data_IF_185660001213
#
_entry.id   IF_185660001213
#
_cell.length_a   1.000
_cell.length_b   1.000
_cell.length_c   1.000
_cell.angle_alpha   90.00
_cell.angle_beta   90.00
_cell.angle_gamma   90.00
#
_symmetry.space_group_name_H-M   'P 1'
#
loop_
_entity.id
_entity.type
_entity.pdbx_description
1 polymer ?
#
# COMPACT_ATOMS: atom_id res chain seq x y z
N UNK A 1 45.40 -20.58 5.35
CA UNK A 1 44.53 -19.55 6.56
C UNK A 1 44.52 -17.82 6.14
N UNK A 2 45.91 -17.42 4.96
CA UNK A 2 45.46 -16.02 4.18
C UNK A 2 44.34 -15.61 3.36
N UNK A 3 44.04 -16.90 2.74
CA UNK A 3 42.98 -16.61 1.43
C UNK A 3 41.73 -16.12 1.77
N UNK A 4 41.54 -16.56 3.03
CA UNK A 4 40.10 -16.18 3.92
C UNK A 4 40.03 -14.76 4.21
N UNK A 5 41.26 -14.31 4.53
CA UNK A 5 40.68 -12.99 4.75
C UNK A 5 40.95 -12.41 3.88
N UNK A 6 41.78 -12.18 2.99
CA UNK A 6 41.76 -11.97 1.91
C UNK A 6 40.10 -11.65 0.59
N UNK A 7 39.67 -12.66 1.04
CA UNK A 7 38.26 -13.13 0.76
C UNK A 7 37.44 -12.03 1.47
N UNK A 8 37.53 -12.02 2.87
CA UNK A 8 36.73 -11.05 4.12
C UNK A 8 36.67 -9.83 3.73
N UNK A 9 37.76 -9.13 3.33
CA UNK A 9 38.23 -8.08 2.86
C UNK A 9 37.96 -7.24 1.70
N UNK A 10 37.65 -8.09 0.57
CA UNK A 10 36.94 -7.94 -0.30
C UNK A 10 35.13 -7.53 -0.24
N UNK A 11 35.14 -8.86 0.24
CA UNK A 11 33.27 -8.88 0.80
C UNK A 11 32.98 -7.09 1.49
N UNK A 12 34.03 -6.79 2.53
CA UNK A 12 33.24 -6.16 3.43
C UNK A 12 33.84 -4.61 2.27
N UNK A 13 34.97 -4.49 1.31
CA UNK A 13 35.20 -3.30 0.62
C UNK A 13 33.83 -3.48 -0.76
N UNK A 14 33.43 -4.45 -0.94
CA UNK A 14 31.98 -4.81 -1.80
C UNK A 14 30.26 -4.50 -1.28
N UNK A 15 30.99 -4.72 0.10
CA UNK A 15 29.91 -4.07 1.27
C UNK A 15 29.77 -2.66 1.31
N UNK A 16 30.47 -2.45 1.71
CA UNK A 16 31.12 -0.72 1.77
C UNK A 16 30.78 0.34 0.49
N UNK A 17 31.56 -0.27 -0.70
CA UNK A 17 31.10 0.30 -1.68
C UNK A 17 29.41 -0.09 -2.17
N UNK A 18 28.81 -0.43 -1.80
CA UNK A 18 27.09 -0.85 -2.04
C UNK A 18 26.45 -0.09 -0.97
N UNK A 19 27.18 0.16 -0.01
CA UNK A 19 26.85 1.23 1.28
C UNK A 19 26.96 2.61 0.91
N UNK A 20 27.78 3.11 -0.27
CA UNK A 20 28.72 4.59 -0.82
C UNK A 20 27.97 4.76 -1.92
N UNK A 21 27.94 3.84 -2.39
CA UNK A 21 27.11 3.94 -3.71
C UNK A 21 25.34 3.28 -3.28
N UNK A 22 24.28 4.04 -4.08
CA UNK A 22 24.52 5.47 -3.84
C UNK A 22 22.79 5.68 -3.28
N UNK A 23 22.99 6.06 -2.13
CA UNK A 23 21.43 6.65 -1.67
C UNK A 23 20.98 7.73 -1.91
N UNK A 24 21.86 8.54 -2.42
CA UNK A 24 21.77 10.01 -3.01
C UNK A 24 21.33 9.83 -4.16
N UNK A 25 22.32 9.20 -5.27
CA UNK A 25 21.50 8.95 -6.56
C UNK A 25 19.91 8.44 -7.02
N UNK A 26 20.09 7.50 -5.71
CA UNK A 26 18.55 6.47 -5.69
C UNK A 26 17.47 7.61 -5.75
N UNK A 27 18.00 8.14 -4.42
CA UNK A 27 16.82 9.31 -4.55
C UNK A 27 16.48 10.09 -5.34
N UNK A 28 17.75 11.12 -5.72
CA UNK A 28 17.57 11.81 -7.19
C UNK A 28 16.57 11.54 -8.29
N UNK A 29 17.34 9.85 -8.43
CA UNK A 29 16.63 9.20 -9.72
C UNK A 29 14.91 9.36 -9.37
N UNK A 30 14.67 8.67 -8.65
CA UNK A 30 13.76 8.02 -7.57
C UNK A 30 12.50 9.65 -8.02
N UNK A 31 13.22 10.96 -7.53
CA UNK A 31 12.47 11.89 -7.35
C UNK A 31 12.09 12.08 -9.07
N UNK A 32 13.06 12.27 -9.92
CA UNK A 32 13.05 12.56 -10.95
C UNK A 32 12.20 11.88 -12.03
N UNK A 33 11.95 10.40 -11.39
CA UNK A 33 11.23 9.51 -12.04
C UNK A 33 9.68 9.95 -11.50
N UNK A 34 9.41 10.34 -10.70
CA UNK A 34 8.33 10.41 -9.97
C UNK A 34 7.76 12.18 -10.44
N UNK A 35 8.66 13.14 -10.34
CA UNK A 35 8.84 14.08 -11.42
C UNK A 35 7.84 14.24 -12.76
N UNK A 36 8.50 13.32 -13.47
CA UNK A 36 8.65 13.08 -15.09
C UNK A 36 6.74 12.47 -15.31
N UNK A 37 6.42 11.51 -14.24
CA UNK A 37 5.59 10.72 -13.84
C UNK A 37 4.29 11.80 -13.85
N UNK A 38 4.55 12.75 -12.94
CA UNK A 38 4.00 13.83 -12.90
C UNK A 38 3.18 14.89 -13.94
N UNK A 39 4.54 15.07 -14.69
CA UNK A 39 4.40 15.90 -15.63
C UNK A 39 3.85 15.42 -16.84
N UNK A 40 3.75 14.03 -16.93
CA UNK A 40 2.84 13.35 -18.06
C UNK A 40 1.68 12.99 -17.84
N UNK A 41 1.41 12.89 -16.49
CA UNK A 41 -0.42 12.39 -16.16
C UNK A 41 -0.67 13.65 -16.35
N UNK A 42 -0.14 15.07 -16.30
CA UNK A 42 -0.97 16.27 -15.94
C UNK A 42 -0.70 17.12 -17.75
N UNK A 43 -0.22 16.43 -18.51
CA UNK A 43 -0.24 16.89 -19.65
C UNK A 43 -1.26 16.34 -20.32
N UNK A 44 -1.62 14.46 -20.27
CA UNK A 44 -2.39 13.69 -20.52
C UNK A 44 -3.76 14.45 -20.00
N UNK A 45 -4.02 15.07 -18.85
CA UNK A 45 -5.35 15.60 -18.19
C UNK A 45 -5.77 16.64 -18.83
N UNK A 46 -4.38 17.40 -19.31
CA UNK A 46 -4.62 19.30 -19.43
C UNK A 46 -5.66 18.73 -21.45
N UNK A 47 -4.95 17.38 -22.25
CA UNK A 47 -5.65 17.06 -23.30
C UNK A 47 -6.69 16.39 -23.45
N UNK A 48 -7.19 15.83 -22.42
CA UNK A 48 -8.85 15.10 -22.54
C UNK A 48 -9.67 16.26 -22.02
N UNK A 49 -9.22 17.35 -21.09
CA UNK A 49 -10.03 18.66 -20.44
C UNK A 49 -10.36 19.11 -22.25
N UNK A 50 -9.52 19.72 -22.44
CA UNK A 50 -9.72 20.25 -24.03
C UNK A 50 -10.22 19.66 -24.91
N UNK A 51 -10.30 18.47 -24.98
CA UNK A 51 -11.75 17.39 -25.87
C UNK A 51 -12.88 17.29 -24.74
N UNK A 52 -12.80 17.71 -23.75
CA UNK A 52 -14.23 17.62 -23.01
C UNK A 52 -14.36 16.90 -22.21
N UNK A 53 -13.51 15.80 -22.26
CA UNK A 53 -13.37 14.50 -21.40
C UNK A 53 -12.16 14.47 -19.80
N UNK A 54 -12.42 15.90 -19.65
CA UNK A 54 -11.50 15.98 -18.68
C UNK A 54 -11.92 15.01 -16.87
N UNK A 55 -13.51 15.00 -17.24
CA UNK A 55 -14.08 14.83 -15.86
C UNK A 55 -14.22 13.20 -15.74
N UNK A 56 -14.31 12.48 -17.18
CA UNK A 56 -13.75 11.27 -17.35
C UNK A 56 -12.86 10.38 -16.80
N UNK A 57 -11.49 11.24 -17.47
CA UNK A 57 -9.94 10.84 -17.40
C UNK A 57 -10.16 10.51 -15.57
N UNK A 58 -10.23 11.88 -15.23
CA UNK A 58 -9.89 11.64 -13.52
C UNK A 58 -10.41 10.35 -12.84
N UNK A 59 -11.70 10.89 -12.96
CA UNK A 59 -12.76 9.30 -12.43
C UNK A 59 -11.70 7.96 -12.72
N UNK A 60 -11.37 7.66 -13.79
CA UNK A 60 -10.49 6.30 -13.97
C UNK A 60 -9.24 6.71 -13.76
N UNK A 61 -8.67 8.05 -13.82
CA UNK A 61 -7.19 7.85 -13.13
C UNK A 61 -7.57 7.31 -11.23
N UNK A 62 -8.38 8.01 -11.11
CA UNK A 62 -8.86 7.73 -9.55
C UNK A 62 -9.06 5.95 -9.24
N UNK A 63 -9.53 5.72 -10.48
CA UNK A 63 -10.45 4.31 -9.69
C UNK A 63 -8.81 3.15 -10.03
N UNK A 64 -8.31 3.70 -11.46
CA UNK A 64 -6.38 3.49 -11.32
C UNK A 64 -5.81 3.01 -10.02
N UNK A 65 -5.39 4.77 -9.39
CA UNK A 65 -4.46 4.76 -8.08
C UNK A 65 -5.05 4.11 -6.94
N UNK A 66 -6.59 4.10 -7.02
CA UNK A 66 -7.22 2.67 -6.07
C UNK A 66 -6.91 1.31 -6.54
N UNK A 67 -6.81 1.33 -7.49
CA UNK A 67 -6.47 -0.30 -8.13
C UNK A 67 -4.74 -1.10 -7.55
N UNK A 68 -4.11 0.19 -7.84
CA UNK A 68 -2.51 -0.08 -7.73
C UNK A 68 -2.59 -0.12 -6.29
N UNK A 69 -3.25 0.97 -5.32
CA UNK A 69 -3.44 0.79 -3.76
C UNK A 69 -3.38 -0.27 -3.07
N UNK A 70 -4.58 -1.28 -3.78
CA UNK A 70 -5.08 -2.09 -2.93
C UNK A 70 -3.97 -3.33 -2.73
N UNK A 71 -4.06 -3.01 -1.43
CA UNK A 71 -3.16 -4.23 -0.68
C UNK A 71 -3.23 -5.53 -1.08
N UNK A 72 -2.30 -6.51 -0.25
CA UNK A 72 -2.39 -7.82 -0.54
C UNK A 72 -2.32 -7.89 0.94
N UNK A 73 -3.67 -8.82 1.14
CA UNK A 73 -4.09 -9.34 2.65
C UNK A 73 -2.62 -9.93 3.21
N UNK A 74 -2.22 -10.06 4.47
CA UNK A 74 -1.24 -10.82 4.87
C UNK A 74 -1.68 -11.82 5.96
N UNK A 75 -1.38 -13.13 6.00
CA UNK A 75 -1.81 -14.40 6.55
C UNK A 75 -1.76 -14.30 7.67
N UNK A 76 -3.21 -14.47 8.34
CA UNK A 76 -3.58 -14.35 9.18
C UNK A 76 -4.54 -12.73 9.89
N UNK A 77 -4.26 -12.00 8.64
CA UNK A 77 -5.44 -11.05 8.83
C UNK A 77 -6.63 -11.43 8.84
N UNK A 78 -7.96 -10.74 10.14
CA UNK A 78 -9.39 -11.16 10.11
C UNK A 78 -9.86 -10.63 8.72
N UNK A 79 -10.53 -10.91 8.21
CA UNK A 79 -11.06 -10.55 6.98
C UNK A 79 -12.92 -9.98 7.59
N UNK A 80 -13.44 -9.13 6.89
CA UNK A 80 -14.42 -8.02 7.09
C UNK A 80 -15.91 -9.36 7.49
N UNK A 81 -16.01 -10.33 7.22
CA UNK A 81 -16.98 -11.16 7.33
C UNK A 81 -16.44 -12.65 7.85
N UNK A 82 -17.19 -12.67 8.93
CA UNK A 82 -16.64 -13.51 10.26
C UNK A 82 -16.75 -15.18 9.30
N UNK A 83 -17.37 -15.47 8.13
CA UNK A 83 -17.94 -16.73 7.47
C UNK A 83 -15.99 -17.34 7.34
N UNK A 84 -15.13 -16.29 6.77
CA UNK A 84 -14.02 -16.50 6.35
C UNK A 84 -12.59 -16.19 7.50
N UNK A 85 -12.86 -16.14 8.67
CA UNK A 85 -12.58 -16.11 9.82
C UNK A 85 -12.11 -17.24 10.79
N UNK A 86 -11.38 -17.56 10.92
CA UNK A 86 -10.60 -18.74 12.51
C UNK A 86 -12.16 -18.32 13.49
N UNK A 87 -12.32 -19.58 13.57
CA UNK A 87 -13.26 -19.51 14.71
C UNK A 87 -14.85 -18.81 14.44
N UNK A 88 -15.10 -18.42 13.18
CA UNK A 88 -16.33 -17.41 12.92
C UNK A 88 -16.10 -15.83 13.68
N UNK A 89 -14.97 -15.36 14.08
CA UNK A 89 -14.92 -14.10 14.78
C UNK A 89 -15.21 -12.70 13.85
N UNK A 90 -15.86 -11.89 14.33
CA UNK A 90 -16.19 -10.84 13.91
C UNK A 90 -15.45 -9.89 14.48
N UNK A 91 -14.97 -8.71 12.89
CA UNK A 91 -13.52 -8.27 13.35
C UNK A 91 -13.83 -6.86 14.32
N UNK A 92 -12.76 -6.87 15.49
CA UNK A 92 -12.89 -6.27 17.16
C UNK A 92 -13.51 -4.96 16.66
N UNK A 93 -14.71 -3.87 17.32
CA UNK A 93 -15.23 -3.11 16.92
C UNK A 93 -16.45 -3.28 15.87
N UNK A 94 -16.36 -3.96 14.97
CA UNK A 94 -18.02 -4.18 14.51
C UNK A 94 -18.88 -4.40 15.42
N UNK A 95 -20.00 -3.36 14.74
CA UNK A 95 -21.29 -3.31 15.71
C UNK A 95 -22.02 -4.71 15.35
N UNK A 96 -22.10 -6.01 16.25
CA UNK A 96 -22.89 -6.88 15.98
C UNK A 96 -24.36 -6.62 15.71
N UNK A 97 -25.06 -7.46 15.06
CA UNK A 97 -26.29 -7.75 15.12
C UNK A 97 -27.14 -7.35 16.60
N UNK A 98 -26.33 -8.57 17.15
CA UNK A 98 -27.42 -8.53 18.84
C UNK A 98 -27.16 -7.17 19.68
N UNK A 99 -25.88 -6.48 19.04
CA UNK A 99 -25.68 -5.32 20.07
C UNK A 99 -26.45 -4.02 19.31
N UNK A 100 -26.49 -4.28 17.99
CA UNK A 100 -27.65 -3.35 17.29
C UNK A 100 -29.31 -3.19 18.19
N UNK A 101 -29.58 -5.10 18.10
CA UNK A 101 -30.54 -5.46 18.50
C UNK A 101 -31.28 -5.39 19.96
N UNK A 102 -30.12 -5.17 20.80
CA UNK A 102 -30.05 -4.97 22.08
C UNK A 102 -30.41 -3.41 22.39
N UNK A 103 -29.31 -2.58 21.97
CA UNK A 103 -29.51 -1.19 21.88
C UNK A 103 -31.03 -0.80 21.25
N UNK A 104 -31.83 -1.24 19.79
CA UNK A 104 -32.67 -0.78 19.58
C UNK A 104 -34.12 -1.03 20.91
N UNK A 105 -33.91 -2.80 21.30
CA UNK A 105 -35.18 -3.11 21.89
C UNK A 105 -34.88 -3.09 23.42
N UNK A 106 -33.92 -2.24 23.94
CA UNK A 106 -33.39 -1.79 24.87
C UNK A 106 -33.50 -3.19 25.84
N UNK A 107 -33.29 -4.58 25.56
CA UNK A 107 -33.28 -5.69 26.08
C UNK A 107 -32.68 -5.53 27.38
N UNK A 108 -32.36 -6.01 28.78
CA UNK A 108 -31.54 -6.45 30.02
C UNK A 108 -31.21 -7.51 29.50
N UNK A 109 -30.01 -7.33 29.48
CA UNK A 109 -29.43 -9.19 29.43
C UNK A 109 -29.40 -9.78 31.22
N UNK A 110 -29.96 -10.49 31.09
CA UNK A 110 -30.39 -11.60 31.94
C UNK A 110 -29.26 -12.13 32.18
N UNK A 111 -28.16 -12.21 33.28
CA UNK A 111 -26.87 -12.83 33.37
C UNK A 111 -27.25 -14.20 33.69
#
# INVERSE_FOLDING_TARGET
MNKAKEQLEKFKQEQLKKKEIPKEESNEENESIIRDFWLYVTQEYFWYTYLGFGIVYLICFLMFLMFLNMGKRKKGEVSAYSVFNENFEALPGQMTAEQFEEAMLKRKKLN
#
